data_IF_903483737923
#
_entry.id   IF_903483737923
#
_cell.length_a   1.000
_cell.length_b   1.000
_cell.length_c   1.000
_cell.angle_alpha   90.00
_cell.angle_beta   90.00
_cell.angle_gamma   90.00
#
_symmetry.space_group_name_H-M   'P 1'
#
loop_
_entity.id
_entity.type
_entity.pdbx_description
1 polymer ?
#
# COMPACT_ATOMS: atom_id res chain seq x y z
N UNK A 1 3.50 -19.54 -9.60
CA UNK A 1 2.54 -20.10 -8.90
C UNK A 1 1.72 -19.30 -8.47
N UNK A 2 0.49 -18.93 -8.72
CA UNK A 2 -0.48 -17.88 -8.25
C UNK A 2 -0.92 -18.46 -6.99
N UNK A 3 -0.19 -17.89 -5.17
CA UNK A 3 -0.61 -18.33 -4.45
C UNK A 3 -1.70 -17.93 -3.83
N UNK A 4 -2.17 -17.03 -4.03
CA UNK A 4 -3.65 -16.11 -4.01
C UNK A 4 -4.83 -16.74 -4.69
N UNK A 5 -4.73 -17.30 -5.70
CA UNK A 5 -5.98 -17.76 -6.43
C UNK A 5 -6.98 -16.94 -7.04
N UNK A 6 -5.66 -15.75 -7.55
CA UNK A 6 -6.26 -14.75 -8.84
C UNK A 6 -6.43 -15.28 -9.57
N UNK A 7 -7.55 -14.73 -10.64
CA UNK A 7 -7.67 -15.56 -12.01
C UNK A 7 -6.52 -14.91 -12.51
N UNK A 8 -5.94 -15.88 -14.18
CA UNK A 8 -5.21 -15.63 -15.03
C UNK A 8 -5.18 -14.04 -15.53
N UNK A 9 -6.30 -13.57 -15.87
CA UNK A 9 -6.70 -12.57 -16.34
C UNK A 9 -6.51 -11.60 -15.44
N UNK A 10 -6.53 -11.76 -14.32
CA UNK A 10 -6.54 -10.39 -13.38
C UNK A 10 -5.00 -10.20 -13.24
N UNK A 11 -4.72 -11.33 -13.49
CA UNK A 11 -2.81 -11.33 -13.18
C UNK A 11 -2.24 -10.30 -13.77
N UNK A 12 -2.61 -10.60 -15.71
CA UNK A 12 -2.51 -10.32 -16.43
C UNK A 12 -2.93 -8.52 -16.53
N UNK A 13 -3.98 -8.32 -16.02
CA UNK A 13 -3.95 -7.16 -15.71
C UNK A 13 -3.37 -5.99 -15.22
N UNK A 14 -2.97 -6.70 -13.58
CA UNK A 14 -2.40 -5.99 -12.77
C UNK A 14 -0.81 -5.68 -13.40
N UNK A 15 -0.18 -7.12 -13.73
CA UNK A 15 0.97 -6.68 -14.49
C UNK A 15 0.93 -5.46 -15.19
N UNK A 16 0.23 -5.30 -16.08
CA UNK A 16 0.31 -4.17 -17.32
C UNK A 16 0.29 -3.09 -16.56
N UNK A 17 -0.89 -3.07 -15.59
CA UNK A 17 -1.13 -1.82 -15.05
C UNK A 17 0.29 -1.47 -13.92
N UNK A 18 0.86 -2.44 -12.89
CA UNK A 18 2.38 -2.00 -13.15
C UNK A 18 3.42 -1.51 -13.03
N UNK A 19 3.15 -1.96 -14.26
CA UNK A 19 3.95 -1.81 -15.63
C UNK A 19 3.83 -0.13 -16.32
N UNK A 20 2.51 0.02 -16.30
CA UNK A 20 2.68 1.11 -16.80
C UNK A 20 2.77 2.40 -15.94
N UNK A 21 2.45 2.08 -14.52
CA UNK A 21 2.61 3.23 -13.14
C UNK A 21 4.34 3.08 -13.13
N UNK A 22 5.40 2.32 -13.94
CA UNK A 22 6.81 2.35 -13.42
C UNK A 22 6.99 1.72 -12.24
N UNK A 23 6.16 1.06 -12.07
CA UNK A 23 6.75 -0.04 -10.71
C UNK A 23 8.15 -0.68 -10.93
N UNK A 24 8.99 -0.92 -9.89
CA UNK A 24 9.94 -1.56 -10.29
C UNK A 24 9.87 -2.88 -10.21
N UNK A 25 10.91 -3.67 -11.10
CA UNK A 25 10.75 -5.00 -11.71
C UNK A 25 10.62 -5.92 -10.80
N UNK A 26 11.19 -6.08 -9.22
CA UNK A 26 10.62 -6.98 -8.21
C UNK A 26 9.18 -6.77 -7.70
N UNK A 27 8.26 -6.06 -8.05
CA UNK A 27 7.08 -5.39 -7.26
C UNK A 27 6.13 -6.01 -8.99
N UNK A 28 6.61 -5.57 -10.08
CA UNK A 28 5.86 -6.11 -11.10
C UNK A 28 5.81 -7.50 -10.96
N UNK A 29 6.92 -8.31 -10.77
CA UNK A 29 7.18 -9.99 -10.96
C UNK A 29 5.86 -10.19 -9.48
N UNK A 30 6.32 -9.96 -8.42
CA UNK A 30 5.53 -10.19 -7.43
C UNK A 30 4.66 -9.98 -7.10
N UNK A 31 3.59 -9.17 -8.02
CA UNK A 31 2.54 -8.77 -8.29
C UNK A 31 1.43 -8.56 -6.88
N UNK A 32 0.67 -8.62 -6.34
CA UNK A 32 -0.12 -8.44 -5.03
C UNK A 32 0.15 -8.96 -4.09
N UNK A 33 0.97 -10.40 -4.20
CA UNK A 33 1.57 -11.23 -3.49
C UNK A 33 2.66 -10.40 -2.47
N UNK A 34 3.77 -10.01 -3.40
CA UNK A 34 4.80 -9.37 -2.88
C UNK A 34 4.17 -7.47 -2.15
N UNK A 35 3.52 -6.83 -2.58
CA UNK A 35 2.71 -5.73 -2.09
C UNK A 35 1.64 -6.30 -0.70
N UNK A 36 1.41 -7.39 -0.69
CA UNK A 36 0.38 -7.61 0.48
C UNK A 36 1.88 -8.70 1.62
N UNK A 37 2.86 -8.84 1.18
CA UNK A 37 3.44 -9.35 1.88
C UNK A 37 4.46 -7.92 2.81
N UNK A 38 4.99 -6.87 1.15
CA UNK A 38 5.41 -5.84 1.87
C UNK A 38 4.05 -5.28 3.67
N UNK A 39 3.22 -4.91 2.68
CA UNK A 39 2.19 -4.19 3.49
C UNK A 39 2.30 -4.99 5.09
N UNK A 40 2.52 -5.99 4.96
CA UNK A 40 2.09 -6.56 6.67
C UNK A 40 3.76 -6.82 6.89
N UNK A 41 4.46 -6.91 6.48
CA UNK A 41 5.97 -6.62 7.00
C UNK A 41 5.90 -4.80 7.65
N UNK A 42 5.56 -3.99 7.02
CA UNK A 42 5.70 -2.60 7.25
C UNK A 42 4.48 -2.50 8.50
N UNK A 43 3.52 -3.31 8.60
CA UNK A 43 2.47 -2.78 9.90
C UNK A 43 3.20 -3.91 11.14
N UNK A 44 3.46 -4.79 10.85
CA UNK A 44 4.09 -5.67 11.71
C UNK A 44 5.57 -5.35 12.61
N UNK A 45 6.31 -5.32 11.92
CA UNK A 45 7.38 -5.02 12.02
C UNK A 45 8.08 -3.58 11.68
N UNK A 46 8.24 -3.25 10.50
CA UNK A 46 8.49 -1.79 10.91
C UNK A 46 8.38 -0.45 11.32
N UNK A 47 7.12 -0.28 11.55
CA UNK A 47 6.52 0.40 12.30
C UNK A 47 6.73 0.75 13.96
N UNK A 48 7.44 -0.68 14.50
CA UNK A 48 8.21 -0.37 16.00
C UNK A 48 9.77 -0.44 15.43
N UNK A 49 10.51 -0.50 14.15
CA UNK A 49 11.68 -0.38 13.91
C UNK A 49 12.44 0.65 14.62
N UNK A 50 13.41 1.27 15.24
CA UNK A 50 14.00 2.14 15.74
C UNK A 50 15.19 2.73 14.67
N UNK A 51 15.45 2.08 13.88
CA UNK A 51 16.34 2.69 12.58
C UNK A 51 14.72 2.66 11.27
N UNK A 52 14.19 2.55 11.05
CA UNK A 52 13.17 3.32 10.86
C UNK A 52 12.96 4.26 9.77
N UNK A 53 13.14 4.68 8.82
CA UNK A 53 13.48 6.24 8.20
C UNK A 53 12.33 6.57 7.38
N UNK A 54 12.16 7.96 7.04
CA UNK A 54 11.32 8.80 6.61
C UNK A 54 10.83 8.19 5.04
N UNK A 55 12.35 7.87 4.40
CA UNK A 55 11.66 7.71 3.05
C UNK A 55 11.40 6.54 2.37
N UNK A 56 11.86 5.35 3.57
CA UNK A 56 11.62 3.86 3.42
C UNK A 56 9.84 4.01 4.09
N UNK A 57 9.54 4.78 5.05
CA UNK A 57 7.75 4.56 5.00
C UNK A 57 7.37 5.07 4.15
N UNK A 58 7.63 6.47 3.70
CA UNK A 58 7.45 6.63 2.30
C UNK A 58 7.06 5.81 1.19
N UNK A 59 7.74 4.99 1.24
CA UNK A 59 7.87 3.71 -0.03
C UNK A 59 6.66 2.66 0.35
N UNK A 60 6.67 2.60 1.45
CA UNK A 60 5.66 1.52 2.12
C UNK A 60 4.43 1.72 1.80
N UNK A 61 3.95 3.31 2.46
CA UNK A 61 2.88 4.00 2.53
C UNK A 61 2.51 3.22 0.36
N UNK A 62 3.37 3.36 -0.40
CA UNK A 62 2.83 3.27 -1.89
C UNK A 62 2.60 1.93 -2.34
N UNK A 63 3.24 0.65 -1.16
CA UNK A 63 2.50 -0.58 -1.49
C UNK A 63 1.12 -0.76 -0.98
N UNK A 64 0.54 0.34 -0.43
CA UNK A 64 -0.92 0.15 -0.02
C UNK A 64 -1.83 0.75 -0.69
N UNK A 65 -1.16 2.02 -1.22
CA UNK A 65 -1.52 2.67 -2.84
C UNK A 65 -2.03 1.82 -3.85
N UNK A 66 -0.78 1.10 -4.31
CA UNK A 66 -1.21 0.38 -5.21
C UNK A 66 -1.92 -1.22 -5.12
N UNK A 67 -2.05 -1.64 -3.97
CA UNK A 67 -3.06 -2.56 -3.43
C UNK A 67 -4.59 -1.58 -3.57
N UNK A 68 -4.91 -0.77 -3.51
CA UNK A 68 -6.24 0.25 -3.33
C UNK A 68 -6.71 0.27 -4.83
N UNK A 69 -5.16 1.09 -5.78
CA UNK A 69 -5.73 0.96 -6.93
C UNK A 69 -5.74 -0.41 -7.99
N UNK A 70 -5.01 -1.41 -7.52
CA UNK A 70 -5.75 -2.75 -8.25
C UNK A 70 -6.58 -3.03 -7.80
N UNK A 71 -7.35 -2.94 -6.94
CA UNK A 71 -8.85 -3.41 -6.12
C UNK A 71 -10.20 -2.83 -7.43
N UNK A 72 -10.05 -1.58 -7.82
CA UNK A 72 -9.95 -1.00 -8.72
C UNK A 72 -10.35 -1.22 -10.02
N UNK A 73 -9.36 -2.02 -10.25
CA UNK A 73 -9.41 -2.61 -12.01
C UNK A 73 -9.73 -4.22 -12.14
N UNK A 74 -9.68 -5.05 -10.71
CA UNK A 74 -9.62 -6.05 -11.12
C UNK A 74 -11.33 -6.63 -11.09
N UNK A 75 -11.25 -7.66 -11.79
CA UNK A 75 -12.93 -8.61 -11.38
C UNK A 75 -13.04 -8.39 -9.51
N UNK A 76 -14.12 -8.09 -9.52
CA UNK A 76 -15.36 -8.58 -7.80
C UNK A 76 -14.44 -9.60 -7.26
N UNK A 77 -14.38 -10.75 -7.46
CA UNK A 77 -13.88 -11.85 -6.73
C UNK A 77 -12.21 -11.31 -6.60
N UNK A 78 -11.50 -11.03 -7.31
CA UNK A 78 -10.36 -10.32 -6.74
C UNK A 78 -10.26 -9.82 -6.27
N UNK A 79 -10.83 -8.63 -6.46
CA UNK A 79 -10.67 -7.38 -5.39
C UNK A 79 -10.98 -7.69 -4.12
N UNK A 80 -12.56 -8.47 -3.46
CA UNK A 80 -12.58 -9.13 -2.46
C UNK A 80 -11.84 -10.08 -2.31
N UNK A 81 -11.08 -10.79 -2.48
CA UNK A 81 -10.18 -11.83 -2.28
C UNK A 81 -8.54 -10.80 -1.31
N UNK A 82 -8.23 -9.63 -2.56
CA UNK A 82 -7.71 -8.85 -1.89
C UNK A 82 -7.73 -8.06 -0.81
N UNK A 83 -9.29 -7.53 -0.85
CA UNK A 83 -9.20 -6.39 0.14
C UNK A 83 -9.17 -7.07 1.65
N UNK A 84 -9.58 -8.47 1.13
CA UNK A 84 -9.54 -9.44 2.81
C UNK A 84 -8.46 -9.81 3.57
N UNK A 85 -7.18 -9.73 2.98
CA UNK A 85 -6.00 -9.56 3.10
C UNK A 85 -5.38 -8.91 4.04
N UNK A 86 -5.47 -7.40 3.25
CA UNK A 86 -4.94 -6.25 4.00
C UNK A 86 -6.24 -5.19 5.05
N UNK A 87 -7.05 -5.85 5.39
CA UNK A 87 -8.06 -5.25 6.25
C UNK A 87 -7.68 -4.98 7.36
N UNK A 88 -7.05 -6.23 8.02
CA UNK A 88 -6.33 -6.50 9.59
C UNK A 88 -5.09 -5.79 9.38
N UNK A 89 -4.80 -5.58 8.41
CA UNK A 89 -3.29 -4.76 8.49
C UNK A 89 -3.62 -3.75 8.59
N UNK A 90 -4.65 -2.61 8.20
CA UNK A 90 -5.12 -1.52 7.58
C UNK A 90 -5.25 -1.04 9.22
N UNK A 91 -6.26 -1.94 10.20
CA UNK A 91 -6.94 -1.87 11.19
C UNK A 91 -5.53 -1.68 12.38
N UNK A 92 -4.78 -2.56 12.06
CA UNK A 92 -3.39 -2.34 12.64
C UNK A 92 -2.63 -1.37 12.49
N UNK A 93 -2.13 -1.14 11.45
CA UNK A 93 -1.96 0.36 10.75
C UNK A 93 -2.13 1.59 11.58
N UNK A 94 -3.49 1.69 11.79
CA UNK A 94 -4.63 2.98 11.95
C UNK A 94 -4.22 3.07 13.93
N UNK A 95 -3.97 1.59 14.77
CA UNK A 95 -4.15 1.77 15.43
C UNK A 95 -1.99 2.11 16.09
N UNK A 96 -1.38 2.27 15.38
CA UNK A 96 0.19 2.04 15.47
C UNK A 96 0.52 3.61 14.58
N UNK A 97 -0.11 4.17 14.06
CA UNK A 97 -0.38 5.27 13.75
C UNK A 97 -0.87 6.42 14.10
N UNK A 98 -1.14 8.19 13.94
CA UNK A 98 -1.57 8.71 14.45
C UNK A 98 -1.91 9.73 13.31
N UNK A 99 -2.97 10.69 13.32
CA UNK A 99 -3.47 11.43 12.16
C UNK A 99 -2.17 12.24 12.10
N UNK A 100 -2.05 12.91 10.48
CA UNK A 100 -1.07 13.71 10.23
C UNK A 100 -1.60 14.93 9.27
N UNK A 101 -1.00 15.57 8.64
CA UNK A 101 -1.12 15.70 7.21
C UNK A 101 -0.53 15.13 6.40
N UNK A 102 -0.85 15.39 4.65
CA UNK A 102 -0.10 14.17 3.49
C UNK A 102 1.55 14.08 3.99
N UNK A 103 1.77 12.74 3.87
CA UNK A 103 3.37 12.80 4.45
C UNK A 103 4.05 12.76 3.42
N UNK A 104 3.51 12.57 2.34
CA UNK A 104 3.76 13.06 0.88
C UNK A 104 4.21 14.47 0.74
N UNK A 105 3.35 15.93 1.31
CA UNK A 105 3.48 17.03 1.25
C UNK A 105 2.13 17.46 0.57
N UNK A 106 1.98 18.88 0.81
CA UNK A 106 1.02 19.15 0.26
C UNK A 106 0.64 19.27 -1.19
N UNK A 107 1.97 19.47 -2.32
CA UNK A 107 1.95 19.60 -3.38
C UNK A 107 1.62 18.62 -3.97
N UNK A 108 1.97 17.02 -3.34
CA UNK A 108 1.86 15.38 -4.35
C UNK A 108 -0.02 15.41 -3.72
N UNK A 109 -0.36 15.71 -2.84
CA UNK A 109 -1.72 15.65 -2.39
C UNK A 109 -2.49 16.33 -3.55
N UNK A 110 -2.13 17.14 -4.20
CA UNK A 110 -2.49 18.40 -5.35
C UNK A 110 -2.48 17.78 -6.46
N UNK A 111 -1.16 17.13 -6.21
CA UNK A 111 -1.02 16.62 -7.52
C UNK A 111 -1.83 15.31 -7.99
N UNK A 112 -1.92 14.98 -6.93
CA UNK A 112 -2.01 12.86 -7.23
C UNK A 112 -4.31 13.19 -6.84
N UNK A 113 -4.65 14.40 -6.77
CA UNK A 113 -5.93 14.20 -5.75
C UNK A 113 -6.41 13.85 -4.64
N UNK A 114 -5.49 13.53 -3.71
CA UNK A 114 -5.45 12.36 -2.88
C UNK A 114 -6.60 13.16 -1.67
N UNK A 115 -7.48 12.14 -1.24
CA UNK A 115 -8.24 12.66 -0.29
C UNK A 115 -8.25 11.55 0.81
N UNK A 116 -8.05 12.62 2.32
CA UNK A 116 -8.13 11.62 3.63
C UNK A 116 -8.70 11.03 4.04
N UNK A 117 -10.23 10.83 3.06
CA UNK A 117 -11.06 9.84 3.51
C UNK A 117 -10.29 8.24 3.00
N UNK A 118 -10.20 8.57 1.37
CA UNK A 118 -9.91 7.10 0.26
C UNK A 118 -8.60 7.01 0.77
N UNK A 119 -7.27 7.61 0.24
CA UNK A 119 -6.11 7.51 0.66
C UNK A 119 -5.71 7.78 2.21
N UNK A 120 -6.07 7.37 2.95
CA UNK A 120 -6.20 7.88 4.33
C UNK A 120 -4.49 7.43 4.88
N UNK A 121 -4.21 6.40 4.30
CA UNK A 121 -3.00 5.62 5.13
C UNK A 121 -1.27 7.36 4.60
N UNK A 122 -1.64 8.11 3.53
CA UNK A 122 -0.88 9.03 3.41
C UNK A 122 -1.08 10.55 3.83
N UNK A 123 -2.26 10.02 5.31
CA UNK A 123 -2.53 11.30 6.33
C UNK A 123 -2.28 10.54 7.77
N UNK A 124 -1.57 9.75 7.77
CA UNK A 124 -1.49 9.03 9.07
C UNK A 124 0.31 8.77 9.41
N UNK A 125 0.76 9.79 10.85
CA UNK A 125 2.63 8.67 10.69
C UNK A 125 2.60 8.20 11.57
N UNK A 126 3.53 7.43 11.95
CA UNK A 126 4.15 6.00 12.83
C UNK A 126 4.43 6.92 14.24
N UNK A 127 3.76 6.60 15.10
CA UNK A 127 4.18 7.32 16.93
C UNK A 127 5.36 8.17 16.63
N UNK A 128 6.56 7.23 16.40
CA UNK A 128 7.89 7.13 16.27
C UNK A 128 8.61 8.16 15.26
N UNK A 129 8.03 8.30 14.58
CA UNK A 129 8.73 9.67 13.00
C UNK A 129 7.84 10.89 13.58
N UNK A 130 6.50 10.91 13.90
CA UNK A 130 5.86 11.86 14.27
C UNK A 130 6.73 12.61 15.44
N UNK A 131 8.15 12.72 15.87
CA UNK A 131 8.56 13.53 16.95
C UNK A 131 9.73 14.29 16.16
N UNK A 132 10.10 13.91 14.87
CA UNK A 132 11.16 14.55 14.08
C UNK A 132 10.04 16.09 13.55
#
# INVERSE_FOLDING_TARGET
MSTLGISKSSEAIITQYLQKKGSAEHVIKGGVQYLLESWKNTVTQELENKDYIWEEYLNDLDSRELLAEIVKIVDMGTAKLITTNFANLDKLFIEKTEASKCVWGENNKIRNNWDPKVNWWYFRIPKMLAQL
#
